data_IF_883472127365
#
_entry.id   IF_883472127365
#
_cell.length_a   1.000
_cell.length_b   1.000
_cell.length_c   1.000
_cell.angle_alpha   90.00
_cell.angle_beta   90.00
_cell.angle_gamma   90.00
#
_symmetry.space_group_name_H-M   'P 1'
#
loop_
_entity.id
_entity.type
_entity.pdbx_description
1 polymer ?
#
# COMPACT_ATOMS: atom_id res chain seq x y z
N UNK A 1 -3.42 -21.95 -32.86
CA UNK A 1 -3.01 -21.20 -32.30
C UNK A 1 -3.50 -20.18 -31.45
N UNK A 2 -2.79 -20.05 -30.27
CA UNK A 2 -3.42 -19.32 -28.92
C UNK A 2 -4.26 -17.43 -29.21
N UNK A 3 -4.62 -17.31 -29.12
CA UNK A 3 -4.66 -15.94 -29.20
C UNK A 3 -4.29 -14.79 -27.76
N UNK A 4 -3.92 -13.93 -28.45
CA UNK A 4 -2.66 -13.31 -27.07
C UNK A 4 -3.77 -13.30 -25.44
N UNK A 5 -5.57 -13.06 -25.48
CA UNK A 5 -6.48 -13.30 -24.96
C UNK A 5 -6.04 -14.13 -24.08
N UNK A 6 -6.40 -15.32 -24.56
CA UNK A 6 -6.27 -16.61 -24.03
C UNK A 6 -5.19 -16.64 -23.30
N UNK A 7 -3.70 -16.36 -24.15
CA UNK A 7 -2.39 -16.45 -23.23
C UNK A 7 -2.13 -15.32 -21.87
N UNK A 8 -3.04 -14.09 -21.93
CA UNK A 8 -2.74 -13.83 -20.72
C UNK A 8 -3.39 -14.08 -20.05
N UNK A 9 -4.23 -14.73 -20.10
CA UNK A 9 -5.84 -15.03 -18.88
C UNK A 9 -4.96 -16.66 -18.13
N UNK A 10 -4.41 -17.92 -19.34
CA UNK A 10 -3.71 -19.13 -18.77
C UNK A 10 -2.40 -17.87 -18.05
N UNK A 11 -1.62 -16.98 -18.35
CA UNK A 11 -0.73 -16.72 -17.50
C UNK A 11 -1.26 -16.02 -15.95
N UNK A 12 -2.65 -15.25 -16.15
CA UNK A 12 -2.94 -14.39 -14.72
C UNK A 12 -3.29 -15.77 -14.00
N UNK A 13 -4.19 -16.99 -14.09
CA UNK A 13 -4.46 -18.37 -13.77
C UNK A 13 -3.17 -18.67 -13.33
N UNK A 14 -2.16 -19.01 -13.91
CA UNK A 14 -0.42 -19.22 -13.45
C UNK A 14 -0.61 -18.51 -12.29
N UNK A 15 -0.15 -17.11 -11.96
CA UNK A 15 0.41 -16.42 -11.48
C UNK A 15 -0.81 -16.39 -10.28
N UNK A 16 -1.79 -16.75 -10.58
CA UNK A 16 -3.08 -16.85 -9.18
C UNK A 16 -2.62 -18.41 -8.47
N UNK A 17 -2.29 -19.15 -9.32
CA UNK A 17 -2.75 -20.64 -8.38
C UNK A 17 -1.24 -20.91 -8.30
N UNK A 18 -0.37 -21.00 -8.71
CA UNK A 18 1.10 -21.56 -9.09
C UNK A 18 2.37 -20.81 -8.46
N UNK A 19 2.37 -19.71 -8.65
CA UNK A 19 3.14 -18.10 -7.92
C UNK A 19 2.38 -17.56 -6.92
N UNK A 20 0.97 -18.26 -6.53
CA UNK A 20 0.51 -17.47 -5.04
C UNK A 20 0.87 -15.75 -5.27
N UNK A 21 0.95 -15.26 -6.34
CA UNK A 21 1.07 -13.89 -5.91
C UNK A 21 -0.56 -12.94 -5.40
N UNK A 22 -0.09 -12.12 -4.66
CA UNK A 22 -1.16 -10.99 -3.90
C UNK A 22 -2.19 -10.49 -4.70
N UNK A 23 -3.50 -10.48 -4.22
CA UNK A 23 -4.96 -9.99 -5.02
C UNK A 23 -4.44 -8.51 -5.68
N UNK A 24 -3.31 -7.63 -5.27
CA UNK A 24 -2.90 -6.44 -5.68
C UNK A 24 -2.05 -6.18 -7.22
N UNK A 25 -1.23 -7.15 -6.90
CA UNK A 25 -0.61 -7.50 -7.94
C UNK A 25 -1.02 -7.93 -8.99
N UNK A 26 -1.77 -9.07 -8.80
CA UNK A 26 -2.58 -9.76 -9.92
C UNK A 26 -3.65 -8.74 -10.73
N UNK A 27 -4.09 -7.71 -10.06
CA UNK A 27 -5.34 -6.83 -10.30
C UNK A 27 -4.04 -5.75 -10.95
N UNK A 28 -2.97 -5.73 -10.58
CA UNK A 28 -1.83 -4.99 -11.52
C UNK A 28 -1.96 -5.65 -12.95
N UNK A 29 -1.31 -6.74 -12.95
CA UNK A 29 -1.11 -7.89 -13.97
C UNK A 29 -2.36 -7.57 -14.81
N UNK A 30 -3.21 -7.75 -14.18
CA UNK A 30 -4.29 -7.59 -15.36
C UNK A 30 -5.09 -6.87 -15.93
N UNK A 31 -4.80 -5.28 -15.46
CA UNK A 31 -4.94 -4.55 -15.98
C UNK A 31 -3.86 -3.82 -16.86
N UNK A 32 -2.35 -4.33 -16.72
CA UNK A 32 -1.77 -3.96 -17.89
C UNK A 32 -1.06 -4.48 -18.95
N UNK A 33 -2.22 -5.94 -18.71
CA UNK A 33 -2.04 -7.05 -19.87
C UNK A 33 -3.18 -6.07 -20.80
N UNK A 34 -4.20 -6.10 -20.48
CA UNK A 34 -5.37 -5.89 -20.76
C UNK A 34 -5.12 -4.73 -21.84
N UNK A 35 -4.33 -3.35 -21.26
CA UNK A 35 -4.26 -2.35 -21.83
C UNK A 35 -3.15 -2.73 -23.04
N UNK A 36 -1.86 -3.38 -22.51
CA UNK A 36 -1.46 -3.93 -23.72
C UNK A 36 -1.65 -4.89 -24.66
N UNK A 37 -3.17 -5.85 -24.77
CA UNK A 37 -3.61 -6.08 -25.66
C UNK A 37 -4.44 -5.30 -26.71
N UNK A 38 -4.79 -4.19 -25.89
CA UNK A 38 -5.94 -3.29 -26.39
C UNK A 38 -4.99 -2.42 -27.76
N UNK A 39 -3.86 -2.21 -27.44
CA UNK A 39 -2.53 -1.10 -27.62
C UNK A 39 -2.42 -1.95 -28.69
N UNK A 40 -1.95 -3.12 -28.57
CA UNK A 40 -0.93 -3.50 -29.72
C UNK A 40 -1.98 -3.99 -30.96
N UNK A 41 -2.82 -4.35 -31.05
CA UNK A 41 -4.06 -4.69 -31.38
C UNK A 41 -3.67 -6.18 -32.97
N UNK A 42 -2.59 -7.13 -32.22
CA UNK A 42 -2.43 -8.08 -32.81
C UNK A 42 -2.92 -9.19 -32.04
N UNK A 43 -3.85 -10.14 -32.76
CA UNK A 43 -4.54 -11.47 -32.20
C UNK A 43 -3.19 -12.75 -31.80
N UNK A 44 -2.19 -12.61 -33.09
CA UNK A 44 -1.87 -13.65 -32.82
C UNK A 44 0.11 -13.92 -31.54
N UNK A 45 0.16 -14.45 -30.31
CA UNK A 45 1.43 -14.25 -30.22
C UNK A 45 2.58 -14.43 -30.70
N UNK A 46 2.83 -14.78 -32.06
CA UNK A 46 4.10 -15.37 -32.96
C UNK A 46 4.01 -14.16 -33.68
N UNK A 47 3.20 -13.06 -33.60
CA UNK A 47 3.50 -11.83 -34.51
C UNK A 47 4.12 -10.75 -33.78
N UNK A 48 4.06 -10.86 -32.48
CA UNK A 48 4.89 -9.93 -31.76
C UNK A 48 6.39 -10.13 -31.86
N UNK A 49 6.50 -8.73 -31.88
CA UNK A 49 7.82 -8.26 -32.80
C UNK A 49 8.75 -7.69 -31.45
N UNK A 50 10.35 -7.61 -31.77
CA UNK A 50 11.00 -6.45 -30.70
C UNK A 50 10.10 -5.38 -31.35
N UNK A 51 10.21 -5.34 -32.54
CA UNK A 51 10.11 -3.91 -33.13
C UNK A 51 8.35 -3.22 -32.79
N UNK A 52 7.34 -4.17 -32.55
CA UNK A 52 6.24 -4.07 -32.07
C UNK A 52 6.51 -3.85 -30.24
N UNK A 53 7.41 -4.55 -29.58
CA UNK A 53 7.49 -3.97 -28.32
C UNK A 53 7.83 -2.93 -28.54
N UNK A 54 8.91 -2.13 -29.37
CA UNK A 54 9.89 -0.78 -28.99
C UNK A 54 8.78 0.16 -29.22
N UNK A 55 7.57 -0.35 -30.08
CA UNK A 55 6.64 0.59 -30.48
C UNK A 55 5.57 1.02 -29.32
N UNK A 56 4.98 0.04 -28.40
CA UNK A 56 4.67 0.00 -27.97
C UNK A 56 5.12 0.69 -26.37
N UNK A 57 6.71 0.39 -26.27
CA UNK A 57 7.20 1.34 -24.98
C UNK A 57 7.04 2.82 -25.33
N UNK A 58 7.75 2.88 -27.27
CA UNK A 58 7.76 4.36 -27.17
C UNK A 58 6.21 5.15 -26.75
N UNK A 59 5.12 4.66 -27.06
CA UNK A 59 3.41 5.15 -26.70
C UNK A 59 3.31 5.38 -25.23
N UNK A 60 3.78 4.39 -24.39
CA UNK A 60 3.78 4.44 -23.07
C UNK A 60 4.53 5.53 -22.68
N UNK A 61 6.15 5.72 -22.82
CA UNK A 61 6.46 6.80 -22.59
C UNK A 61 6.26 8.57 -22.76
N UNK A 62 4.87 8.40 -24.08
CA UNK A 62 4.18 9.17 -24.89
C UNK A 62 2.88 9.99 -23.17
N UNK A 63 2.63 8.80 -23.04
CA UNK A 63 1.56 9.02 -22.17
C UNK A 63 1.88 8.67 -20.38
N UNK A 64 2.67 8.02 -20.10
CA UNK A 64 2.40 7.54 -19.02
C UNK A 64 4.18 8.11 -17.68
N UNK A 65 3.72 8.27 -16.96
CA UNK A 65 4.86 9.03 -16.19
C UNK A 65 6.26 7.69 -15.91
N UNK A 66 7.20 8.05 -15.93
CA UNK A 66 8.23 6.59 -16.01
C UNK A 66 7.83 5.81 -14.77
N UNK A 67 7.63 6.07 -13.90
CA UNK A 67 7.29 4.78 -12.92
C UNK A 67 6.15 3.99 -13.16
N UNK A 68 5.18 4.63 -14.10
CA UNK A 68 3.98 3.91 -14.77
C UNK A 68 4.77 3.24 -15.54
N UNK A 69 5.33 3.80 -16.41
CA UNK A 69 6.06 2.62 -17.66
C UNK A 69 6.63 1.81 -17.60
N UNK A 70 7.56 1.58 -16.18
CA UNK A 70 8.39 0.81 -15.87
C UNK A 70 7.49 -0.43 -14.98
N UNK A 71 6.63 -0.27 -14.71
CA UNK A 71 5.64 -1.16 -14.31
C UNK A 71 4.93 -1.78 -15.07
N UNK A 72 4.33 -1.17 -15.97
CA UNK A 72 4.02 -2.06 -17.39
C UNK A 72 4.89 -2.34 -17.85
N UNK A 73 5.70 -2.49 -18.45
CA UNK A 73 6.74 -3.02 -18.68
C UNK A 73 7.06 -3.58 -17.98
N UNK A 74 7.19 -4.10 -17.11
CA UNK A 74 7.40 -4.91 -15.88
C UNK A 74 6.66 -6.43 -16.00
N UNK A 75 4.94 -5.94 -16.24
CA UNK A 75 4.01 -6.68 -16.41
C UNK A 75 4.12 -7.91 -18.05
N UNK A 76 4.17 -7.08 -18.73
CA UNK A 76 4.47 -7.47 -20.15
C UNK A 76 5.81 -8.39 -20.40
N UNK A 77 7.07 -7.74 -19.39
CA UNK A 77 8.19 -8.83 -20.04
C UNK A 77 7.93 -10.16 -18.69
N UNK A 78 7.51 -9.71 -18.03
CA UNK A 78 7.45 -11.19 -16.89
C UNK A 78 6.47 -12.06 -17.58
N UNK A 79 5.00 -11.64 -18.89
CA UNK A 79 4.53 -12.68 -19.37
C UNK A 79 5.39 -13.47 -20.65
N UNK A 80 6.11 -12.68 -21.06
CA UNK A 80 6.97 -13.05 -22.15
C UNK A 80 7.76 -14.09 -21.65
N UNK A 81 8.23 -13.98 -20.44
CA UNK A 81 8.92 -14.78 -19.64
C UNK A 81 8.59 -15.94 -19.61
N UNK A 82 7.27 -16.33 -19.44
CA UNK A 82 6.29 -17.00 -18.74
C UNK A 82 6.30 -18.11 -20.18
N UNK A 83 5.56 -17.23 -21.18
CA UNK A 83 5.43 -17.98 -22.83
C UNK A 83 6.87 -18.77 -23.22
N UNK A 84 8.46 -18.31 -22.93
CA UNK A 84 9.43 -18.81 -23.57
C UNK A 84 9.12 -20.02 -22.33
N UNK A 85 9.04 -19.45 -21.19
CA UNK A 85 9.40 -21.04 -19.92
C UNK A 85 8.10 -21.92 -20.11
N UNK A 86 6.98 -21.76 -20.63
CA UNK A 86 6.15 -23.05 -21.32
C UNK A 86 6.72 -23.16 -22.88
N UNK A 87 7.48 -22.92 -23.13
CA UNK A 87 7.47 -23.58 -24.92
C UNK A 87 6.48 -22.90 -25.84
N UNK A 88 5.89 -21.79 -25.64
CA UNK A 88 4.99 -21.27 -26.19
C UNK A 88 5.45 -20.37 -27.29
N UNK A 89 6.45 -20.10 -26.82
CA UNK A 89 7.39 -19.48 -28.11
C UNK A 89 8.77 -19.46 -28.11
N UNK A 90 9.19 -19.55 -29.36
CA UNK A 90 10.99 -19.87 -28.87
C UNK A 90 11.79 -19.22 -28.78
N UNK A 91 11.53 -17.81 -29.00
CA UNK A 91 12.20 -16.70 -28.62
C UNK A 91 11.77 -15.48 -27.83
N UNK A 92 12.34 -14.86 -26.70
CA UNK A 92 11.59 -14.00 -26.10
C UNK A 92 11.89 -12.94 -27.16
N UNK A 93 10.96 -11.78 -27.47
CA UNK A 93 11.26 -10.86 -28.08
C UNK A 93 11.93 -9.42 -26.81
N UNK A 94 12.11 -9.69 -26.24
CA UNK A 94 12.30 -8.58 -25.29
C UNK A 94 14.21 -8.74 -24.97
N UNK A 95 14.41 -9.83 -25.22
CA UNK A 95 15.78 -9.86 -25.23
C UNK A 95 16.37 -9.47 -26.02
N UNK A 96 16.30 -8.72 -27.04
CA UNK A 96 17.15 -8.14 -27.24
C UNK A 96 16.45 -6.65 -27.34
N UNK A 97 15.88 -5.92 -26.35
CA UNK A 97 15.01 -4.51 -26.25
C UNK A 97 16.32 -3.93 -25.26
N UNK A 98 16.62 -3.06 -25.16
CA UNK A 98 17.76 -2.54 -23.94
C UNK A 98 16.76 -1.28 -23.59
N UNK A 99 16.37 -1.36 -22.52
CA UNK A 99 15.17 -0.67 -21.68
C UNK A 99 16.03 0.57 -20.34
N UNK A 100 16.25 1.90 -21.12
CA UNK A 100 17.43 2.19 -19.98
C UNK A 100 16.12 3.39 -19.03
N UNK A 101 15.59 3.06 -17.84
CA UNK A 101 14.50 4.23 -16.67
C UNK A 101 15.55 5.20 -16.22
N UNK A 102 15.67 6.23 -16.87
CA UNK A 102 16.26 7.85 -15.84
C UNK A 102 15.69 8.04 -15.07
N UNK A 103 15.42 7.47 -13.86
CA UNK A 103 14.85 7.67 -12.51
C UNK A 103 15.50 8.75 -11.31
N UNK A 104 14.81 9.93 -11.41
CA UNK A 104 15.55 10.92 -10.46
C UNK A 104 15.34 10.02 -9.34
N UNK A 105 16.72 10.15 -8.28
CA UNK A 105 16.69 9.88 -7.23
C UNK A 105 15.88 10.73 -6.23
N UNK A 106 14.90 10.29 -5.85
CA UNK A 106 13.89 11.41 -5.14
C UNK A 106 14.00 10.70 -3.55
N UNK A 107 14.56 11.92 -3.09
CA UNK A 107 14.71 11.94 -1.03
C UNK A 107 13.27 11.42 -0.97
N UNK A 108 12.91 10.33 0.36
CA UNK A 108 11.85 10.20 0.84
C UNK A 108 11.53 11.67 1.43
N UNK A 109 9.75 12.01 1.38
CA UNK A 109 9.59 13.01 2.26
C UNK A 109 9.06 12.81 3.23
N UNK A 110 9.44 13.86 4.54
CA UNK A 110 8.91 13.18 5.86
C UNK A 110 8.43 14.51 6.46
N UNK A 111 7.68 13.99 7.67
CA UNK A 111 6.71 15.18 7.69
C UNK A 111 7.53 15.97 9.22
N UNK A 112 7.42 17.09 9.40
CA UNK A 112 8.32 18.24 10.32
C UNK A 112 7.57 17.73 11.33
N UNK A 113 8.11 17.91 12.46
CA UNK A 113 7.36 16.95 14.04
C UNK A 113 6.97 17.91 14.15
N UNK A 114 6.68 19.55 14.01
CA UNK A 114 5.55 20.70 14.35
C UNK A 114 4.22 20.50 13.37
N UNK A 115 4.22 19.91 12.72
CA UNK A 115 3.84 19.54 11.39
C UNK A 115 2.62 18.15 11.97
N UNK A 116 3.17 17.46 12.14
CA UNK A 116 2.78 16.26 13.04
C UNK A 116 2.06 16.78 14.34
N UNK A 117 2.78 17.22 14.90
CA UNK A 117 1.90 18.42 16.46
C UNK A 117 0.62 18.61 16.30
N UNK A 118 0.87 19.39 15.15
CA UNK A 118 -0.64 20.33 14.48
C UNK A 118 -1.35 19.47 14.12
N UNK A 119 -0.93 18.67 12.95
CA UNK A 119 -1.99 16.77 12.88
C UNK A 119 -2.43 16.34 13.88
N UNK A 120 -2.17 16.33 14.78
CA UNK A 120 -2.90 15.18 16.39
C UNK A 120 -3.69 16.24 16.91
N UNK A 121 -2.87 17.20 17.15
CA UNK A 121 -3.65 18.62 17.97
C UNK A 121 -5.42 18.77 17.29
N UNK A 122 -5.09 18.84 15.93
CA UNK A 122 -6.50 19.26 15.11
C UNK A 122 -7.66 17.91 15.11
N UNK A 123 -6.71 16.55 15.40
CA UNK A 123 -7.54 15.04 15.52
C UNK A 123 -8.33 15.43 16.70
N UNK A 124 -7.73 16.12 17.96
CA UNK A 124 -7.88 16.05 19.58
C UNK A 124 -9.00 17.11 19.27
N UNK A 125 -9.08 18.31 19.12
CA UNK A 125 -9.71 19.00 18.65
C UNK A 125 -11.09 19.07 18.51
N UNK A 126 -10.74 18.56 17.16
CA UNK A 126 -12.30 17.99 16.46
C UNK A 126 -13.22 16.70 17.95
N UNK A 127 -12.05 16.30 18.30
CA UNK A 127 -12.82 15.08 19.01
C UNK A 127 -13.36 15.75 20.37
N UNK A 128 -13.12 17.00 20.87
CA UNK A 128 -13.31 17.50 22.07
C UNK A 128 -15.03 18.53 21.34
N UNK A 129 -14.95 18.68 20.38
CA UNK A 129 -16.03 19.47 19.90
C UNK A 129 -16.68 18.73 18.99
N UNK A 130 -16.60 17.66 19.44
CA UNK A 130 -17.79 16.14 18.82
C UNK A 130 -18.91 16.17 19.87
N UNK A 131 -20.31 16.63 18.96
CA UNK A 131 -21.55 16.87 19.82
C UNK A 131 -22.29 14.96 19.60
N UNK A 132 -22.13 14.79 18.53
CA UNK A 132 -23.06 13.28 18.65
C UNK A 132 -22.18 12.05 18.30
N UNK A 133 -22.55 10.90 19.35
CA UNK A 133 -22.28 9.88 19.67
C UNK A 133 -21.38 9.06 18.00
N UNK A 134 -21.92 9.52 16.68
CA UNK A 134 -21.30 9.14 15.62
C UNK A 134 -19.53 9.96 15.44
N UNK A 135 -20.09 11.36 15.77
CA UNK A 135 -18.79 12.27 15.80
C UNK A 135 -18.11 11.74 16.65
N UNK A 136 -17.80 11.49 17.93
CA UNK A 136 -17.23 11.14 19.17
C UNK A 136 -16.42 9.80 18.91
N UNK A 137 -17.01 8.58 18.05
CA UNK A 137 -16.62 7.59 18.06
C UNK A 137 -15.90 7.85 16.63
N UNK A 138 -15.89 8.73 15.95
CA UNK A 138 -15.15 8.68 14.23
C UNK A 138 -13.81 9.46 14.58
N UNK A 139 -14.11 10.49 16.01
CA UNK A 139 -13.14 11.04 16.30
C UNK A 139 -11.88 10.37 16.70
N UNK A 140 -12.37 9.39 17.98
CA UNK A 140 -11.89 8.72 18.95
C UNK A 140 -11.09 7.68 17.81
N UNK A 141 -11.74 7.10 17.18
CA UNK A 141 -10.91 5.82 15.85
C UNK A 141 -9.71 6.67 15.41
N UNK A 142 -10.06 7.86 14.87
CA UNK A 142 -9.18 8.93 13.56
C UNK A 142 -8.11 9.08 14.69
N UNK A 143 -8.04 9.46 16.47
CA UNK A 143 -7.05 9.64 16.84
C UNK A 143 -5.97 8.30 16.60
N UNK A 144 -6.79 6.92 17.24
CA UNK A 144 -5.63 5.62 17.48
C UNK A 144 -5.78 5.56 16.33
N UNK A 145 -6.00 5.83 15.14
CA UNK A 145 -5.27 5.30 13.96
C UNK A 145 -3.84 6.33 13.59
N UNK A 146 -4.15 7.66 13.83
CA UNK A 146 -2.86 8.60 13.73
C UNK A 146 -2.04 8.38 14.70
N UNK A 147 -2.14 8.61 15.88
CA UNK A 147 -1.31 7.98 16.86
C UNK A 147 -0.37 6.59 16.73
N UNK A 148 -1.34 5.50 16.53
CA UNK A 148 -0.21 4.29 15.89
C UNK A 148 0.27 4.47 14.84
N UNK A 149 -0.15 5.12 13.66
CA UNK A 149 0.68 4.91 12.65
C UNK A 149 1.67 5.84 12.65
N UNK A 150 2.26 6.89 13.37
CA UNK A 150 3.23 7.96 13.84
C UNK A 150 4.01 6.89 14.96
N UNK A 151 3.70 6.78 16.12
CA UNK A 151 4.36 5.89 17.15
C UNK A 151 4.99 4.58 16.47
N UNK A 152 4.89 3.90 15.34
CA UNK A 152 5.18 2.64 14.98
C UNK A 152 5.98 3.07 13.73
N UNK A 153 5.00 3.95 12.68
CA UNK A 153 6.11 3.84 11.20
C UNK A 153 5.11 2.38 10.39
N UNK A 154 3.88 1.90 10.93
CA UNK A 154 3.74 0.69 10.11
C UNK A 154 3.47 0.83 8.77
N UNK A 155 3.18 0.23 8.04
CA UNK A 155 2.57 0.55 6.94
C UNK A 155 0.92 0.25 7.09
N UNK A 156 0.07 1.46 6.12
CA UNK A 156 -1.32 1.55 6.13
C UNK A 156 -1.71 0.23 6.04
N UNK A 157 -1.55 -0.88 5.11
CA UNK A 157 -2.45 -2.17 5.50
C UNK A 157 -1.91 -2.86 6.36
N UNK A 158 -1.05 -3.18 7.08
CA UNK A 158 -0.23 -3.61 8.52
C UNK A 158 -1.81 -3.21 9.34
N UNK A 159 -1.79 -2.19 9.44
CA UNK A 159 -2.60 -1.14 10.37
C UNK A 159 -3.95 -1.73 10.13
N UNK A 160 -4.27 -1.53 8.56
CA UNK A 160 -6.04 -2.54 8.00
C UNK A 160 -6.23 -4.03 8.40
N UNK A 161 -5.46 -3.98 8.35
CA UNK A 161 -4.73 -5.89 8.70
C UNK A 161 -4.83 -6.54 10.37
N UNK A 162 -4.34 -5.96 11.03
CA UNK A 162 -4.01 -5.90 12.48
C UNK A 162 -5.44 -6.78 13.14
N UNK A 163 -5.47 -7.96 13.78
CA UNK A 163 -6.62 -8.57 14.50
C UNK A 163 -6.48 -8.33 15.98
N UNK A 164 -7.57 -8.34 16.35
CA UNK A 164 -7.86 -8.15 17.70
C UNK A 164 -6.52 -8.93 18.75
N UNK A 165 -6.31 -10.01 18.50
CA UNK A 165 -5.09 -10.99 19.18
C UNK A 165 -4.08 -10.83 18.68
N UNK A 166 -3.82 -9.54 17.72
CA UNK A 166 -2.51 -9.42 17.10
C UNK A 166 -1.66 -8.02 18.12
N UNK A 167 -2.58 -7.49 19.26
CA UNK A 167 -2.74 -6.10 20.09
C UNK A 167 -3.05 -6.60 21.17
N UNK A 168 -1.80 -6.43 21.69
CA UNK A 168 -1.22 -6.81 23.36
C UNK A 168 -1.17 -5.21 24.22
N UNK A 169 -2.40 -5.05 24.65
CA UNK A 169 -2.28 -3.26 25.17
C UNK A 169 -1.58 -3.26 26.89
N UNK A 170 -1.77 -4.54 27.20
CA UNK A 170 -1.50 -4.55 28.54
C UNK A 170 0.11 -4.15 28.63
N UNK A 171 0.93 -5.54 27.92
CA UNK A 171 2.36 -5.19 27.34
C UNK A 171 2.95 -3.99 26.53
N UNK A 172 2.16 -3.41 25.82
CA UNK A 172 2.02 -2.17 24.92
C UNK A 172 2.46 -3.01 23.81
N UNK A 173 2.50 -4.38 23.10
CA UNK A 173 3.27 -4.86 22.21
C UNK A 173 1.90 -5.54 20.83
N UNK A 174 2.47 -5.35 19.43
CA UNK A 174 2.08 -5.36 18.73
C UNK A 174 2.78 -6.73 17.67
N UNK A 175 1.84 -7.67 17.70
CA UNK A 175 2.36 -8.66 16.22
C UNK A 175 2.28 -8.07 14.74
N UNK A 176 2.98 -8.00 14.05
CA UNK A 176 2.67 -7.89 12.24
C UNK A 176 2.81 -8.62 11.79
N UNK A 177 2.24 -9.03 10.60
CA UNK A 177 2.55 -10.09 9.59
C UNK A 177 2.54 -9.01 8.11
N UNK A 178 4.11 -9.40 7.91
CA UNK A 178 4.35 -8.66 6.58
C UNK A 178 4.45 -9.42 5.47
N UNK A 179 4.97 -8.66 4.13
CA UNK A 179 4.52 -9.60 3.13
C UNK A 179 5.68 -10.88 2.93
N UNK A 180 5.11 -12.07 2.69
CA UNK A 180 5.56 -13.44 2.65
C UNK A 180 5.43 -13.38 4.10
N UNK A 181 4.76 -13.99 4.76
CA UNK A 181 4.55 -14.38 6.36
C UNK A 181 5.63 -14.02 7.49
N UNK A 182 6.23 -13.16 6.86
CA UNK A 182 7.45 -12.60 8.24
C UNK A 182 6.37 -11.45 9.01
N UNK A 183 6.90 -12.39 10.57
CA UNK A 183 6.09 -11.68 11.90
C UNK A 183 7.46 -10.35 12.31
N UNK A 184 7.09 -9.70 12.80
CA UNK A 184 7.40 -8.71 13.68
C UNK A 184 6.98 -8.02 14.77
N UNK A 185 7.73 -8.14 15.90
CA UNK A 185 6.55 -7.23 17.10
C UNK A 185 7.15 -6.22 16.76
N UNK A 186 6.07 -4.81 17.12
CA UNK A 186 6.28 -3.11 17.88
C UNK A 186 6.32 -3.26 19.33
N UNK A 187 7.11 -2.63 19.94
CA UNK A 187 7.02 -2.34 21.41
C UNK A 187 6.51 -1.07 21.19
N UNK A 188 4.90 -0.19 21.60
CA UNK A 188 4.81 1.22 21.83
C UNK A 188 5.40 1.26 23.30
N UNK A 189 6.10 2.16 23.13
CA UNK A 189 6.81 2.36 24.57
C UNK A 189 6.05 3.60 25.04
N UNK A 190 5.27 4.73 24.54
CA UNK A 190 4.17 5.64 24.59
C UNK A 190 2.85 5.57 25.14
N UNK A 191 2.65 5.93 26.73
CA UNK A 191 1.03 5.40 27.31
C UNK A 191 0.49 6.17 26.90
N UNK A 192 0.56 7.25 26.47
CA UNK A 192 -0.74 8.09 25.88
C UNK A 192 -1.21 7.68 24.55
N UNK A 193 -0.17 6.90 23.76
CA UNK A 193 -0.98 5.87 22.52
C UNK A 193 -1.25 5.01 22.79
N UNK A 194 -0.76 4.07 24.14
CA UNK A 194 -1.63 2.79 24.50
C UNK A 194 -3.28 3.46 25.32
N UNK A 195 -2.93 4.67 25.94
CA UNK A 195 -4.42 4.88 26.46
C UNK A 195 -5.23 5.34 25.53
N UNK A 196 -5.07 5.56 24.14
CA UNK A 196 -6.01 6.49 23.28
C UNK A 196 -6.70 4.82 22.55
N UNK A 197 -5.48 3.77 22.44
CA UNK A 197 -5.34 2.70 21.51
C UNK A 197 -6.63 2.00 22.90
N UNK A 198 -6.59 1.78 24.09
CA UNK A 198 -7.15 1.28 24.72
C UNK A 198 -9.05 1.89 25.25
N UNK A 199 -9.22 3.27 25.10
CA UNK A 199 -10.46 4.06 24.97
C UNK A 199 -10.83 3.37 23.56
N UNK A 200 -10.15 3.22 22.36
CA UNK A 200 -10.76 2.76 21.52
C UNK A 200 -10.86 1.33 21.54
N UNK A 201 -10.54 0.31 22.01
CA UNK A 201 -11.03 -0.88 22.33
C UNK A 201 -12.33 -0.99 22.83
N UNK A 202 -12.14 -0.09 24.30
CA UNK A 202 -13.19 -0.51 25.11
C UNK A 202 -14.60 0.35 24.32
N UNK A 203 -14.63 1.00 23.45
CA UNK A 203 -15.37 1.95 22.40
C UNK A 203 -15.86 1.14 21.73
N UNK A 204 -15.24 0.50 20.66
CA UNK A 204 -16.07 -0.66 19.92
C UNK A 204 -16.01 -2.15 20.37
N UNK A 205 -15.53 -2.47 21.31
CA UNK A 205 -15.22 -3.97 21.91
C UNK A 205 -16.42 -5.01 20.91
N UNK A 206 -17.52 -4.41 21.62
CA UNK A 206 -18.70 -5.43 20.58
C UNK A 206 -18.74 -5.53 19.52
N UNK A 207 -18.63 -4.05 18.72
CA UNK A 207 -18.22 -4.32 16.97
C UNK A 207 -17.59 -4.98 16.01
N UNK A 208 -16.31 -5.34 17.15
CA UNK A 208 -15.15 -5.44 16.88
C UNK A 208 -15.22 -7.09 16.94
N UNK A 209 -15.36 -7.91 17.62
CA UNK A 209 -16.34 -9.20 17.51
C UNK A 209 -16.41 -10.05 16.55
N UNK A 210 -17.05 -9.23 15.62
CA UNK A 210 -18.16 -9.92 14.52
C UNK A 210 -16.75 -10.18 13.19
N UNK A 211 -16.28 -8.84 13.31
CA UNK A 211 -15.01 -8.44 12.17
C UNK A 211 -13.70 -9.14 12.75
N UNK A 212 -13.12 -9.44 13.72
CA UNK A 212 -12.19 -9.65 14.49
C UNK A 212 -10.97 -9.58 13.81
N UNK A 213 -11.36 -7.71 13.57
CA UNK A 213 -10.01 -6.79 13.25
C UNK A 213 -9.96 -5.81 14.21
N UNK A 214 -9.19 -5.43 14.71
CA UNK A 214 -8.69 -4.12 15.77
C UNK A 214 -9.18 -2.82 15.00
N UNK A 215 -8.92 -2.47 13.85
CA UNK A 215 -9.83 -1.43 13.63
C UNK A 215 -10.58 -1.33 12.51
N UNK A 216 -11.87 -1.22 13.31
CA UNK A 216 -13.13 -1.33 12.07
C UNK A 216 -13.89 0.36 11.43
N UNK A 217 -15.00 0.36 10.80
CA UNK A 217 -15.43 1.62 10.43
C UNK A 217 -16.58 1.70 11.06
N UNK A 218 -17.20 2.68 11.14
CA UNK A 218 -18.86 2.73 11.47
C UNK A 218 -19.74 1.94 11.16
N UNK A 219 -19.74 1.11 10.27
CA UNK A 219 -20.72 -0.14 9.76
C UNK A 219 -20.18 -1.46 10.38
N UNK A 220 -19.08 -1.57 11.46
CA UNK A 220 -18.42 -2.73 12.15
C UNK A 220 -17.71 -3.61 11.03
N UNK A 221 -17.19 -2.91 9.89
CA UNK A 221 -16.02 -3.80 9.41
C UNK A 221 -14.74 -3.34 9.24
N UNK A 222 -13.88 -3.82 8.73
CA UNK A 222 -12.74 -3.89 9.17
C UNK A 222 -12.42 -2.22 8.11
N UNK A 223 -11.49 -1.83 9.08
CA UNK A 223 -10.73 -0.15 8.13
C UNK A 223 -10.35 -0.61 6.79
N UNK A 224 -10.39 -0.07 5.65
CA UNK A 224 -9.91 -0.05 4.72
C UNK A 224 -8.93 1.35 4.67
N UNK A 225 -7.46 0.49 4.21
CA UNK A 225 -6.53 1.61 3.63
C UNK A 225 -7.31 3.12 2.35
N UNK A 226 -8.08 3.07 1.97
CA UNK A 226 -8.89 4.18 0.98
C UNK A 226 -9.46 5.02 2.61
N UNK A 227 -9.86 4.86 3.12
CA UNK A 227 -10.51 5.27 4.73
C UNK A 227 -9.54 6.19 5.40
N UNK A 228 -8.63 5.53 5.71
CA UNK A 228 -7.00 5.82 6.24
C UNK A 228 -6.79 7.05 5.88
N UNK A 229 -6.33 7.06 4.45
CA UNK A 229 -5.87 8.18 3.24
C UNK A 229 -7.24 9.30 3.76
N UNK A 230 -8.28 9.09 3.29
CA UNK A 230 -9.20 10.02 3.89
C UNK A 230 -9.43 10.74 4.80
N UNK A 231 -9.27 9.81 5.61
CA UNK A 231 -8.81 11.05 6.97
C UNK A 231 -7.98 11.44 7.21
N UNK A 232 -6.61 11.07 7.25
CA UNK A 232 -5.41 11.73 6.90
C UNK A 232 -5.70 13.19 5.51
N UNK A 233 -6.25 12.95 4.79
CA UNK A 233 -6.49 14.74 3.84
C UNK A 233 -7.17 15.24 4.56
N UNK A 234 -8.67 14.60 4.56
CA UNK A 234 -9.45 15.01 5.69
C UNK A 234 -8.67 16.50 6.58
N UNK A 235 -7.82 15.49 7.88
CA UNK A 235 -7.32 16.61 9.07
C UNK A 235 -6.11 17.13 8.63
N UNK A 236 -4.99 16.76 7.50
CA UNK A 236 -4.15 18.25 6.64
C UNK A 236 -5.17 19.14 5.97
N UNK A 237 -6.14 19.06 5.70
CA UNK A 237 -7.29 20.36 5.37
C UNK A 237 -7.62 21.01 6.57
N UNK A 238 -8.02 20.43 7.40
CA UNK A 238 -8.06 21.21 8.58
C UNK A 238 -7.49 21.78 9.56
N UNK A 239 -6.59 21.67 9.28
CA UNK A 239 -5.25 21.71 10.06
C UNK A 239 -4.42 22.71 9.04
N UNK A 240 -4.80 23.39 7.77
CA UNK A 240 -4.30 24.05 6.68
C UNK A 240 -3.26 23.79 6.68
N UNK A 241 -2.54 22.55 6.30
CA UNK A 241 -1.52 21.96 6.53
C UNK A 241 -0.97 21.88 4.88
N UNK A 242 -0.06 22.80 4.28
CA UNK A 242 0.41 22.73 2.68
C UNK A 242 0.61 21.62 2.18
N UNK A 243 1.56 20.88 2.67
CA UNK A 243 2.15 19.29 2.92
C UNK A 243 0.93 19.03 2.34
N UNK A 244 1.12 17.88 0.99
CA UNK A 244 0.24 16.75 0.58
C UNK A 244 0.66 14.82 2.15
N UNK A 245 -0.19 15.02 2.92
CA UNK A 245 0.83 14.28 4.24
C UNK A 245 0.32 12.91 3.53
N UNK A 246 0.50 12.14 2.87
CA UNK A 246 0.59 10.81 2.88
C UNK A 246 0.88 9.23 4.08
N UNK A 247 0.30 8.07 3.74
CA UNK A 247 0.84 7.32 4.92
C UNK A 247 1.98 7.09 5.05
N UNK A 248 2.85 6.74 3.54
CA UNK A 248 4.46 6.21 3.97
C UNK A 248 5.20 7.35 4.48
N UNK A 249 4.62 8.77 4.57
CA UNK A 249 5.34 9.84 4.95
C UNK A 249 5.40 9.44 6.73
N UNK A 250 4.29 9.42 7.39
CA UNK A 250 4.62 8.37 8.78
C UNK A 250 5.57 7.25 8.81
N UNK A 251 5.49 6.38 8.17
CA UNK A 251 6.86 5.61 8.35
C UNK A 251 7.67 6.32 7.74
N UNK A 252 8.19 7.19 6.89
CA UNK A 252 9.29 7.97 6.60
C UNK A 252 9.87 8.53 7.38
N UNK A 253 8.94 9.78 8.22
CA UNK A 253 9.28 10.33 9.47
C UNK A 253 9.60 9.62 10.73
N UNK A 254 8.70 8.48 11.16
CA UNK A 254 9.42 7.43 12.02
C UNK A 254 10.56 7.08 11.77
N UNK A 255 11.25 6.41 10.40
CA UNK A 255 12.25 5.71 10.65
C UNK A 255 13.70 6.89 10.30
N UNK A 256 13.19 8.22 9.90
CA UNK A 256 14.32 8.79 9.77
C UNK A 256 14.29 9.48 11.35
N UNK A 257 13.14 10.13 12.09
CA UNK A 257 13.39 10.01 13.42
C UNK A 257 14.10 8.87 14.65
N UNK A 258 14.19 7.47 14.12
CA UNK A 258 14.74 6.92 14.89
C UNK A 258 16.35 6.83 14.65
N UNK A 259 16.71 7.09 13.41
CA UNK A 259 17.78 7.19 12.68
C UNK A 259 18.52 8.73 13.47
N UNK A 260 17.98 9.51 13.36
CA UNK A 260 18.28 10.87 14.27
C UNK A 260 18.39 10.58 15.81
N UNK A 261 17.90 9.79 16.44
CA UNK A 261 18.20 9.05 17.24
C UNK A 261 19.36 8.09 17.97
N UNK A 262 20.22 7.61 16.86
CA UNK A 262 21.34 6.95 16.91
C UNK A 262 20.42 5.46 16.86
N UNK A 263 19.80 5.15 16.29
CA UNK A 263 19.23 3.82 16.08
C UNK A 263 19.81 2.85 15.27
N UNK A 264 19.98 1.98 15.56
CA UNK A 264 20.77 1.12 14.27
C UNK A 264 19.70 0.65 12.90
N UNK A 265 19.73 1.29 11.52
CA UNK A 265 19.36 0.86 10.85
C UNK A 265 18.64 -0.63 10.47
N UNK A 266 19.27 -1.62 11.21
CA UNK A 266 18.88 -2.87 11.04
C UNK A 266 17.53 -3.11 12.39
N UNK A 267 16.95 -2.05 12.88
CA UNK A 267 15.81 -2.27 13.78
C UNK A 267 14.84 -1.76 13.17
N UNK A 268 14.92 -0.78 12.11
CA UNK A 268 14.28 -0.01 11.75
C UNK A 268 13.19 -1.24 10.09
#
# INVERSE_FOLDING_TARGET
MDTLETVINNYLEYCNSQKCLDEKTLKAYRIDLRQFSEQISIINIAEITSKTLEQYIARLHEQYKPKTVKRKIASVKALFHYLEYKDIIDHNPFSKILIHFREPVILPKTIPLHTVETFLSTIYKQRENAKTFYQKRNALRDAAVAELLFATGMRISELCSLKINDVNLYDGTILIYGKGDKERRIQIGNESVINILTEYNDAFNTERQACNNFFINLSGKALSDQSVRRMINKYTSLASIDQHITPHMFRHTFATSLLEADVDIRYI
#
